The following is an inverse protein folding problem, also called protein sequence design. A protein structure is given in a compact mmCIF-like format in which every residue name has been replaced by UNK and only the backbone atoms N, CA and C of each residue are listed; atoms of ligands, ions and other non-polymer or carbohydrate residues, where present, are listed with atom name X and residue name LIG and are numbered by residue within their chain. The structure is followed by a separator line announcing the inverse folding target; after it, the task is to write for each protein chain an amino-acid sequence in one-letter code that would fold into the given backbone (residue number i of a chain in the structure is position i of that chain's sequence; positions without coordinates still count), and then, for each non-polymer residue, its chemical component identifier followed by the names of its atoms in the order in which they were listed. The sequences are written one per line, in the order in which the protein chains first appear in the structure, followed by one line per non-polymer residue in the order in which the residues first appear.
data_IF_237403638723
#
_entry.id   IF_237403638723
#
_cell.length_a   1.000
_cell.length_b   1.000
_cell.length_c   1.000
_cell.angle_alpha   90.00
_cell.angle_beta   90.00
_cell.angle_gamma   90.00
#
_symmetry.space_group_name_H-M   'P 1'
#
loop_
_entity.id
_entity.type
_entity.pdbx_description
1 polymer ?
#
# COMPACT_ATOMS: atom_id res chain seq x y z
N UNK A 1 -46.07 27.64 34.87
CA UNK A 1 -45.20 28.21 33.61
C UNK A 1 -44.87 26.71 32.42
N UNK A 2 -45.97 26.49 30.97
CA UNK A 2 -46.18 25.79 30.30
C UNK A 2 -44.74 25.35 29.73
N UNK A 3 -44.02 24.23 29.53
CA UNK A 3 -43.17 23.66 28.63
C UNK A 3 -43.60 23.96 27.66
N UNK A 4 -43.19 24.18 26.84
CA UNK A 4 -43.60 24.49 25.04
C UNK A 4 -42.77 23.00 24.53
N UNK A 5 -43.43 22.01 24.05
CA UNK A 5 -42.61 20.97 23.03
C UNK A 5 -42.07 21.99 21.99
N UNK A 6 -40.61 21.32 22.09
CA UNK A 6 -39.38 22.09 20.85
C UNK A 6 -39.68 21.13 19.50
N UNK A 7 -40.04 21.81 18.67
CA UNK A 7 -40.39 21.19 17.46
C UNK A 7 -39.65 20.31 16.95
N UNK A 8 -39.97 19.21 16.91
CA UNK A 8 -39.08 17.68 16.84
C UNK A 8 -38.59 17.56 14.91
N UNK A 9 -40.08 18.42 14.44
CA UNK A 9 -40.11 18.39 12.98
C UNK A 9 -39.27 19.42 12.78
N UNK A 10 -38.69 20.25 13.38
CA UNK A 10 -37.24 21.28 12.53
C UNK A 10 -35.73 20.36 12.82
N UNK A 11 -35.59 19.46 13.55
CA UNK A 11 -34.36 18.73 14.22
C UNK A 11 -34.77 17.98 13.33
N UNK A 12 -35.90 16.76 13.10
CA UNK A 12 -35.44 16.24 11.73
C UNK A 12 -35.38 16.39 10.43
N UNK A 13 -36.32 18.10 10.08
CA UNK A 13 -36.15 18.59 9.15
C UNK A 13 -34.86 18.69 8.76
N UNK A 14 -33.73 19.58 9.76
CA UNK A 14 -32.04 20.01 9.84
C UNK A 14 -31.45 18.37 9.47
N UNK A 15 -31.96 17.21 10.02
CA UNK A 15 -31.12 16.23 9.58
C UNK A 15 -31.64 15.22 8.37
N UNK A 16 -32.62 15.46 7.98
CA UNK A 16 -33.09 15.23 6.94
C UNK A 16 -32.40 16.00 5.46
N UNK A 17 -32.12 17.31 6.05
CA UNK A 17 -31.38 18.65 4.47
C UNK A 17 -30.20 17.94 4.97
N UNK A 18 -29.41 17.61 5.81
CA UNK A 18 -27.99 17.49 6.02
C UNK A 18 -28.24 15.61 5.39
N UNK A 19 -28.81 14.67 5.38
CA UNK A 19 -28.99 13.35 4.54
C UNK A 19 -29.15 13.89 3.13
N UNK A 20 -29.94 14.82 2.80
CA UNK A 20 -30.05 15.08 1.50
C UNK A 20 -29.06 16.05 1.04
N UNK A 21 -27.94 16.20 1.69
CA UNK A 21 -26.85 16.98 1.06
C UNK A 21 -26.61 16.88 0.18
N UNK A 22 -26.75 17.76 -1.39
CA UNK A 22 -26.41 17.35 -2.49
C UNK A 22 -25.07 16.48 -2.36
N UNK A 23 -24.92 15.87 -3.46
CA UNK A 23 -23.42 15.03 -3.16
C UNK A 23 -22.40 15.98 -3.26
N UNK A 24 -22.67 16.83 -4.73
CA UNK A 24 -21.57 17.70 -4.72
C UNK A 24 -20.82 18.58 -3.53
N UNK A 25 -22.58 19.13 -2.12
CA UNK A 25 -21.81 19.49 -1.42
C UNK A 25 -21.12 18.52 -0.12
N UNK A 26 -21.32 17.54 -0.74
CA UNK A 26 -20.36 16.44 0.12
C UNK A 26 -19.21 16.13 -0.26
N UNK A 27 -18.98 16.41 -1.51
CA UNK A 27 -17.33 16.33 -2.05
C UNK A 27 -16.96 17.52 -1.56
N UNK A 28 -17.29 18.67 -1.95
CA UNK A 28 -16.80 20.27 -1.82
C UNK A 28 -16.47 19.89 -0.01
N UNK A 29 -17.23 19.71 0.81
CA UNK A 29 -16.72 19.57 2.30
C UNK A 29 -15.50 18.92 2.49
N UNK A 30 -16.17 17.55 2.03
CA UNK A 30 -14.57 16.52 2.00
C UNK A 30 -12.61 17.29 1.41
N UNK A 31 -13.20 17.87 0.32
CA UNK A 31 -12.00 18.40 -0.09
C UNK A 31 -11.66 19.47 0.91
N UNK A 32 -12.28 20.44 1.53
CA UNK A 32 -12.42 21.39 2.49
C UNK A 32 -11.58 21.17 3.40
N UNK A 33 -11.91 20.05 3.99
CA UNK A 33 -11.56 19.34 5.59
C UNK A 33 -10.12 18.41 5.02
N UNK A 34 -10.17 17.56 3.59
CA UNK A 34 -8.62 16.67 3.48
C UNK A 34 -8.11 17.21 3.27
N UNK A 35 -7.78 18.53 1.97
CA UNK A 35 -6.92 19.52 1.55
C UNK A 35 -6.13 19.67 2.76
N UNK A 36 -6.54 20.93 3.60
CA UNK A 36 -5.41 21.30 4.55
C UNK A 36 -4.59 20.17 5.79
N UNK A 37 -5.26 19.43 5.72
CA UNK A 37 -4.70 18.02 6.95
C UNK A 37 -3.34 17.49 5.86
N UNK A 38 -4.04 17.15 4.58
CA UNK A 38 -2.82 16.64 3.98
C UNK A 38 -1.75 17.92 3.60
N UNK A 39 -2.35 19.08 3.56
CA UNK A 39 -1.06 20.06 3.40
C UNK A 39 -0.32 20.08 4.56
N UNK A 40 -0.89 20.30 5.60
CA UNK A 40 -0.13 20.14 6.95
C UNK A 40 0.44 19.35 7.26
N UNK A 41 -0.06 18.09 6.80
CA UNK A 41 1.12 16.90 7.01
C UNK A 41 2.23 16.76 6.50
N UNK A 42 2.11 17.60 4.48
CA UNK A 42 3.04 17.74 4.38
C UNK A 42 4.38 18.59 4.66
N UNK A 43 3.67 19.87 5.17
CA UNK A 43 4.43 20.69 5.49
C UNK A 43 5.45 20.19 6.85
N UNK A 44 4.78 19.44 7.87
CA UNK A 44 5.37 18.74 8.72
C UNK A 44 6.12 17.70 8.63
N UNK A 45 6.07 16.89 7.34
CA UNK A 45 7.01 16.16 6.69
C UNK A 45 8.38 16.92 6.35
N UNK A 46 7.90 17.44 5.57
CA UNK A 46 9.08 18.84 5.37
C UNK A 46 9.71 19.36 6.30
N UNK A 47 9.65 19.49 7.81
CA UNK A 47 10.16 20.47 8.65
C UNK A 47 11.00 19.25 9.32
N UNK A 48 10.20 17.94 9.63
CA UNK A 48 10.90 16.60 10.19
C UNK A 48 11.98 16.53 9.31
N UNK A 49 11.40 16.47 8.15
CA UNK A 49 12.55 15.89 7.68
C UNK A 49 14.05 16.49 7.23
N UNK A 50 13.93 18.01 7.93
CA UNK A 50 14.96 19.25 7.72
C UNK A 50 15.54 19.01 9.40
N UNK A 51 14.80 18.73 10.43
CA UNK A 51 14.88 18.74 11.54
C UNK A 51 15.60 17.70 11.89
N UNK A 52 15.53 16.40 11.75
CA UNK A 52 15.91 14.76 11.69
C UNK A 52 16.50 14.13 10.60
N UNK A 53 17.83 14.38 10.23
CA UNK A 53 17.99 13.73 8.60
C UNK A 53 18.17 12.71 9.27
N UNK A 54 18.91 11.95 10.09
CA UNK A 54 19.17 10.90 10.78
C UNK A 54 18.48 10.21 10.99
N UNK A 55 16.97 10.03 10.90
CA UNK A 55 15.94 9.47 11.21
C UNK A 55 15.32 8.54 9.62
N UNK A 56 15.59 9.70 8.40
CA UNK A 56 15.64 10.27 7.34
C UNK A 56 15.96 9.31 6.17
N UNK A 57 17.45 9.20 6.36
CA UNK A 57 18.37 8.68 5.53
C UNK A 57 19.39 8.21 6.17
N UNK A 58 19.42 6.73 5.59
CA UNK A 58 19.29 5.24 6.18
C UNK A 58 21.07 5.54 5.52
N UNK A 59 21.06 6.07 4.25
CA UNK A 59 22.42 6.00 3.47
C UNK A 59 22.79 7.57 3.00
N UNK A 60 24.27 7.97 3.26
CA UNK A 60 24.33 9.36 2.73
C UNK A 60 24.43 10.07 1.91
N UNK A 61 24.25 9.53 0.62
CA UNK A 61 24.01 10.11 -0.63
C UNK A 61 22.48 9.90 -1.13
N UNK A 62 21.73 9.62 -0.44
CA UNK A 62 20.50 9.19 -1.32
C UNK A 62 19.53 10.33 -1.95
N UNK A 63 20.12 11.90 -1.47
CA UNK A 63 18.45 12.82 -1.89
C UNK A 63 19.12 14.30 -1.73
N UNK A 64 18.67 14.94 -2.88
CA UNK A 64 19.09 16.31 -2.54
C UNK A 64 18.41 17.10 -1.52
N UNK A 65 19.08 18.25 -0.45
CA UNK A 65 18.81 18.27 1.08
C UNK A 65 18.19 19.74 1.07
N UNK A 66 17.88 20.21 -0.42
CA UNK A 66 16.69 21.61 -0.85
C UNK A 66 15.58 20.74 -1.07
N UNK A 67 14.36 21.27 -0.19
CA UNK A 67 12.93 21.23 -0.23
C UNK A 67 12.09 20.21 -0.93
N UNK A 68 11.43 20.49 -1.96
CA UNK A 68 10.73 19.32 -2.55
C UNK A 68 11.98 18.70 -3.76
N UNK A 69 12.64 18.97 -4.06
CA UNK A 69 13.07 18.22 -5.35
C UNK A 69 13.58 17.05 -4.87
N UNK A 70 13.07 16.43 -3.73
CA UNK A 70 13.14 14.87 -3.98
C UNK A 70 12.10 13.99 -4.47
N UNK A 71 11.24 14.46 -4.72
CA UNK A 71 9.95 14.43 -5.41
C UNK A 71 10.61 13.93 -7.14
N UNK A 72 11.37 14.82 -7.92
CA UNK A 72 11.46 14.27 -9.20
C UNK A 72 12.63 13.45 -8.95
N UNK A 73 13.49 13.55 -7.88
CA UNK A 73 14.38 12.42 -7.69
C UNK A 73 13.97 11.06 -7.29
N UNK A 74 12.93 11.21 -6.89
CA UNK A 74 12.08 9.97 -6.42
C UNK A 74 11.58 8.82 -7.66
N UNK A 75 11.20 9.92 -9.06
CA UNK A 75 10.46 9.71 -10.26
C UNK A 75 11.95 9.47 -11.34
N UNK A 76 13.14 9.61 -10.68
CA UNK A 76 14.48 9.57 -11.47
C UNK A 76 14.83 8.11 -11.08
N UNK A 77 14.63 7.25 -10.38
CA UNK A 77 15.07 6.46 -9.67
C UNK A 77 14.43 4.90 -10.35
N UNK A 78 15.70 4.57 -11.05
CA UNK A 78 14.92 2.81 -11.54
C UNK A 78 15.03 1.87 -11.00
N UNK A 79 13.68 0.76 -11.10
CA UNK A 79 13.58 -0.38 -11.04
C UNK A 79 14.91 -1.37 -10.45
N UNK A 80 16.02 -1.31 -11.25
CA UNK A 80 16.89 -1.92 -11.02
C UNK A 80 18.06 -1.31 -9.09
N UNK A 81 17.78 -0.17 -9.42
CA UNK A 81 18.19 0.49 -8.42
C UNK A 81 17.73 0.04 -6.90
N UNK A 82 16.40 -0.18 -6.98
CA UNK A 82 15.23 -0.21 -6.00
C UNK A 82 15.92 -1.73 -5.27
N UNK A 83 15.60 -2.67 -6.94
CA UNK A 83 16.19 -4.39 -6.53
C UNK A 83 17.54 -4.31 -5.72
N UNK A 84 18.70 -3.51 -6.04
CA UNK A 84 19.79 -3.78 -5.35
C UNK A 84 19.70 -2.96 -3.68
N UNK A 85 18.78 -1.97 -3.94
CA UNK A 85 18.94 -0.99 -2.02
C UNK A 85 18.09 -1.75 -1.44
N UNK A 86 16.73 -2.39 -1.55
CA UNK A 86 15.36 -2.69 -0.71
C UNK A 86 15.00 -4.08 -1.01
N UNK A 87 15.52 -4.94 -2.26
CA UNK A 87 15.45 -6.21 -2.59
C UNK A 87 14.05 -6.21 -3.27
N UNK A 88 13.81 -7.28 -4.03
CA UNK A 88 12.43 -7.93 -4.85
C UNK A 88 11.59 -7.70 -4.54
N UNK A 89 11.25 -7.90 -2.66
CA UNK A 89 9.66 -7.70 -2.31
C UNK A 89 9.14 -6.23 -2.37
N UNK A 90 10.11 -5.31 -1.81
CA UNK A 90 9.97 -3.92 -1.85
C UNK A 90 9.61 -3.31 -3.56
N UNK A 91 11.02 -3.94 -4.52
CA UNK A 91 10.42 -3.76 -5.70
C UNK A 91 9.16 -4.25 -6.60
N UNK A 92 8.80 -5.36 -6.33
CA UNK A 92 7.22 -5.98 -6.49
C UNK A 92 5.93 -4.93 -6.19
N UNK A 93 6.31 -4.74 -4.52
CA UNK A 93 5.19 -3.67 -3.87
C UNK A 93 5.24 -2.60 -4.56
N UNK A 94 6.33 -1.59 -4.83
CA UNK A 94 6.12 -0.34 -5.72
C UNK A 94 5.53 -0.48 -7.48
N UNK A 95 5.81 -1.98 -8.18
CA UNK A 95 5.22 -2.49 -9.11
C UNK A 95 3.74 -2.49 -9.00
N UNK A 96 2.95 -3.05 -8.05
CA UNK A 96 1.81 -3.20 -7.43
C UNK A 96 1.11 -1.61 -7.23
N UNK A 97 1.63 -0.73 -6.66
CA UNK A 97 0.88 0.63 -6.47
C UNK A 97 1.01 1.47 -8.15
N UNK A 98 2.43 0.64 -8.87
CA UNK A 98 2.32 1.68 -10.12
C UNK A 98 1.29 1.37 -11.00
N UNK A 99 0.70 -0.33 -11.25
CA UNK A 99 -0.09 -0.60 -11.55
C UNK A 99 -1.80 -0.71 -11.11
N UNK A 100 -1.55 -0.13 -9.85
CA UNK A 100 -2.79 0.64 -9.01
C UNK A 100 -3.39 1.87 -9.44
N UNK A 101 -2.04 2.81 -9.87
CA UNK A 101 -2.30 3.68 -10.44
C UNK A 101 -2.34 3.50 -12.06
N UNK A 102 -2.11 3.12 -12.84
CA UNK A 102 -2.47 2.80 -14.34
C UNK A 102 -3.81 2.15 -13.90
N UNK A 103 -4.71 1.24 -13.48
CA UNK A 103 -5.78 1.05 -13.53
C UNK A 103 -6.99 2.22 -12.85
N UNK A 104 -6.43 2.75 -11.58
CA UNK A 104 -7.27 3.92 -11.23
C UNK A 104 -7.32 5.29 -12.74
N UNK A 105 -6.29 5.20 -13.42
CA UNK A 105 -6.48 6.36 -14.19
C UNK A 105 -6.98 5.56 -16.03
N UNK A 106 -7.09 4.42 -16.24
CA UNK A 106 -7.78 4.05 -16.69
C UNK A 106 -9.31 4.15 -16.90
N UNK A 107 -9.78 3.92 -15.02
CA UNK A 107 -11.00 3.91 -15.06
C UNK A 107 -11.49 5.68 -14.96
N UNK A 108 -10.56 6.70 -14.47
CA UNK A 108 -10.86 8.00 -14.62
C UNK A 108 -11.29 8.47 -16.05
N UNK A 109 -10.52 7.77 -17.22
CA UNK A 109 -10.38 7.74 -18.48
C UNK A 109 -12.12 7.50 -19.01
N UNK A 110 -12.19 5.71 -19.15
CA UNK A 110 -13.30 5.39 -19.03
C UNK A 110 -14.70 6.96 -18.40
N UNK A 111 -14.54 7.27 -17.01
CA UNK A 111 -15.44 7.40 -16.63
C UNK A 111 -15.80 9.13 -17.49
N UNK A 112 -14.79 9.81 -18.07
CA UNK A 112 -15.04 10.31 -18.74
C UNK A 112 -15.26 10.76 -20.28
N UNK A 113 -15.34 9.44 -20.71
CA UNK A 113 -15.84 8.33 -22.00
C UNK A 113 -17.96 8.27 -21.72
N UNK A 114 -18.18 8.00 -20.37
CA UNK A 114 -19.26 7.60 -20.01
C UNK A 114 -20.24 8.89 -19.92
N UNK A 115 -19.43 10.25 -19.67
CA UNK A 115 -20.00 11.33 -19.12
C UNK A 115 -21.28 12.11 -20.39
N UNK A 116 -20.64 11.80 -21.47
CA UNK A 116 -21.34 12.21 -23.01
C UNK A 116 -22.30 11.49 -23.24
N UNK A 117 -22.23 10.11 -22.82
CA UNK A 117 -22.93 9.16 -23.43
C UNK A 117 -24.25 9.17 -22.20
N UNK A 118 -23.90 9.72 -21.06
CA UNK A 118 -25.19 10.10 -20.02
C UNK A 118 -25.81 11.14 -20.45
N UNK A 119 -24.97 12.26 -21.10
CA UNK A 119 -26.10 13.29 -21.20
C UNK A 119 -27.28 13.39 -22.55
N UNK A 120 -28.31 13.65 -21.47
CA UNK A 120 -29.34 13.30 -21.62
C UNK A 120 -30.46 14.63 -21.26
N UNK A 121 -30.92 15.55 -23.02
CA UNK A 121 -30.77 16.91 -22.30
C UNK A 121 -32.61 16.65 -21.72
N UNK A 122 -33.29 15.50 -21.37
CA UNK A 122 -34.37 15.81 -20.93
C UNK A 122 -34.69 16.08 -19.12
N UNK A 123 -33.18 16.03 -18.43
CA UNK A 123 -33.59 15.97 -17.13
C UNK A 123 -32.83 17.24 -16.23
N UNK A 124 -33.25 17.83 -17.23
CA UNK A 124 -32.79 19.48 -16.79
C UNK A 124 -33.28 20.42 -16.09
N UNK A 125 -34.13 20.13 -15.29
CA UNK A 125 -34.56 20.90 -14.24
C UNK A 125 -33.91 20.60 -12.75
N UNK A 126 -34.02 20.26 -12.00
CA UNK A 126 -33.88 19.51 -10.50
C UNK A 126 -33.32 18.60 -10.54
N UNK A 127 -31.80 18.01 -10.32
CA UNK A 127 -31.00 16.85 -9.76
C UNK A 127 -29.65 17.49 -10.01
N UNK A 128 -29.50 17.20 -8.45
CA UNK A 128 -27.47 17.18 -8.66
C UNK A 128 -26.61 17.33 -9.55
N UNK A 129 -25.38 17.75 -9.75
CA UNK A 129 -24.42 17.12 -11.34
C UNK A 129 -23.83 16.14 -10.64
N UNK A 130 -23.71 15.97 -9.62
CA UNK A 130 -23.49 14.23 -9.12
C UNK A 130 -23.71 13.17 -9.83
N UNK A 131 -25.24 13.22 -9.58
CA UNK A 131 -26.67 12.19 -9.68
C UNK A 131 -26.55 12.23 -11.12
N UNK A 132 -27.35 13.33 -11.77
CA UNK A 132 -26.76 13.67 -13.50
C UNK A 132 -25.43 11.99 -14.20
N UNK A 133 -24.26 12.58 -13.32
CA UNK A 133 -23.23 11.89 -13.72
C UNK A 133 -23.10 10.31 -13.59
N UNK A 134 -24.33 9.69 -12.83
CA UNK A 134 -24.66 8.31 -12.01
C UNK A 134 -25.52 7.96 -13.02
N UNK A 135 -25.98 6.73 -12.93
CA UNK A 135 -26.78 5.58 -13.36
C UNK A 135 -28.10 6.01 -12.90
N UNK A 136 -28.20 6.01 -11.27
CA UNK A 136 -29.72 7.63 -11.24
C UNK A 136 -30.33 7.90 -11.80
N UNK A 137 -29.76 9.05 -12.75
CA UNK A 137 -30.11 9.87 -13.86
C UNK A 137 -30.53 9.45 -14.57
N UNK A 138 -30.50 7.90 -15.50
CA UNK A 138 -31.37 7.47 -16.10
C UNK A 138 -32.56 6.59 -15.70
N UNK A 139 -33.67 7.01 -16.82
CA UNK A 139 -34.56 6.01 -17.34
C UNK A 139 -34.68 4.60 -17.36
N UNK A 140 -35.35 3.68 -16.46
CA UNK A 140 -35.46 2.31 -16.83
C UNK A 140 -35.62 1.94 -18.17
N UNK A 141 -34.47 1.34 -18.30
CA UNK A 141 -34.92 0.42 -20.20
C UNK A 141 -34.39 1.01 -20.84
N UNK A 142 -33.55 2.33 -20.96
CA UNK A 142 -32.54 2.83 -21.37
C UNK A 142 -31.24 2.26 -22.08
N UNK A 143 -31.42 2.38 -23.49
CA UNK A 143 -30.05 1.74 -24.35
C UNK A 143 -28.82 2.01 -24.04
N UNK A 144 -28.87 3.39 -23.12
CA UNK A 144 -27.53 4.02 -22.61
C UNK A 144 -27.44 2.94 -21.86
N UNK A 145 -27.45 2.14 -21.00
CA UNK A 145 -26.99 1.59 -19.97
C UNK A 145 -26.42 0.55 -20.22
N UNK A 146 -25.95 0.02 -21.67
CA UNK A 146 -25.47 -1.06 -21.79
C UNK A 146 -23.77 -0.10 -22.44
N UNK A 147 -23.55 1.18 -22.23
CA UNK A 147 -22.17 1.57 -22.11
C UNK A 147 -21.34 1.39 -20.63
N UNK A 148 -22.19 1.21 -19.97
CA UNK A 148 -21.90 1.09 -18.80
C UNK A 148 -21.58 -0.48 -18.50
N UNK A 149 -22.13 -1.49 -18.73
CA UNK A 149 -21.92 -2.83 -19.04
C UNK A 149 -20.65 -3.02 -19.71
N UNK A 150 -20.60 -2.13 -21.15
CA UNK A 150 -19.11 -2.18 -22.39
C UNK A 150 -18.00 -1.83 -21.47
N UNK A 151 -17.99 -0.43 -20.33
CA UNK A 151 -16.79 -0.12 -19.71
C UNK A 151 -16.51 -0.56 -18.20
N UNK A 152 -18.17 -1.79 -17.76
CA UNK A 152 -16.97 -2.57 -16.38
C UNK A 152 -16.61 -4.42 -17.77
N UNK A 153 -16.99 -4.40 -18.54
CA UNK A 153 -16.54 -5.39 -19.13
C UNK A 153 -14.94 -5.15 -19.81
N UNK A 154 -14.77 -4.13 -19.91
CA UNK A 154 -13.57 -3.32 -20.42
C UNK A 154 -12.30 -2.68 -19.28
N UNK A 155 -13.09 -2.76 -18.07
CA UNK A 155 -12.15 -2.67 -16.51
C UNK A 155 -12.20 -3.81 -16.50
N UNK A 156 -12.72 -4.72 -16.13
CA UNK A 156 -12.27 -6.38 -15.67
C UNK A 156 -11.43 -6.58 -17.02
N UNK A 157 -11.51 -7.29 -18.10
CA UNK A 157 -10.67 -7.23 -18.82
C UNK A 157 -9.12 -6.63 -19.14
N UNK A 158 -8.81 -5.41 -18.67
CA UNK A 158 -7.74 -4.43 -18.61
C UNK A 158 -7.09 -5.10 -17.15
N UNK A 159 -7.85 -5.11 -15.99
CA UNK A 159 -7.47 -5.39 -15.15
C UNK A 159 -6.95 -6.94 -15.12
N UNK A 160 -7.79 -7.84 -15.59
CA UNK A 160 -7.05 -9.04 -15.84
C UNK A 160 -5.82 -9.05 -16.82
N UNK A 161 -6.01 -8.81 -17.80
CA UNK A 161 -4.54 -8.71 -18.43
C UNK A 161 -3.27 -7.62 -17.69
N UNK A 162 -3.93 -6.87 -17.10
CA UNK A 162 -2.67 -6.14 -16.11
C UNK A 162 -1.75 -6.70 -15.04
N UNK A 163 -3.16 -7.67 -14.42
CA UNK A 163 -2.62 -8.52 -13.13
C UNK A 163 -1.65 -9.97 -13.77
N UNK A 164 -2.03 -10.12 -15.07
CA UNK A 164 -1.39 -11.16 -15.93
C UNK A 164 -0.34 -10.68 -15.96
N UNK A 165 0.19 -9.71 -16.36
CA UNK A 165 1.18 -8.72 -17.12
C UNK A 165 2.48 -9.21 -16.11
N UNK A 166 1.87 -8.20 -14.83
CA UNK A 166 3.12 -8.47 -13.77
C UNK A 166 3.03 -9.32 -12.98
N UNK A 167 2.13 -10.77 -12.74
CA UNK A 167 2.78 -11.55 -12.77
C UNK A 167 3.73 -12.39 -13.68
N UNK A 168 4.03 -12.28 -14.95
CA UNK A 168 5.10 -12.94 -15.38
C UNK A 168 5.69 -12.13 -15.25
N UNK A 169 6.34 -10.98 -15.13
CA UNK A 169 7.36 -10.21 -14.66
C UNK A 169 8.01 -10.54 -13.56
N UNK A 170 6.82 -10.97 -12.27
CA UNK A 170 6.91 -11.19 -11.30
C UNK A 170 8.09 -12.51 -11.21
N UNK A 171 7.59 -13.98 -12.20
CA UNK A 171 7.81 -14.70 -11.90
C UNK A 171 9.33 -15.08 -12.82
N UNK A 172 9.31 -13.82 -13.65
CA UNK A 172 10.94 -13.89 -14.45
C UNK A 172 11.95 -13.50 -13.27
N UNK A 173 11.81 -12.35 -12.90
CA UNK A 173 12.33 -11.68 -11.57
C UNK A 173 12.66 -12.31 -10.50
N UNK A 174 11.65 -13.41 -10.33
CA UNK A 174 11.93 -14.36 -8.91
C UNK A 174 12.93 -15.17 -9.63
N UNK A 175 13.49 -15.59 -10.66
CA UNK A 175 13.81 -16.59 -11.23
C UNK A 175 15.49 -15.69 -11.23
N UNK A 176 15.16 -14.37 -11.55
CA UNK A 176 16.28 -14.31 -11.73
C UNK A 176 17.26 -13.36 -10.05
N UNK A 177 16.55 -13.79 -9.08
CA UNK A 177 16.79 -13.67 -8.17
C UNK A 177 17.44 -14.30 -6.95
N UNK A 178 16.40 -16.20 -7.43
CA UNK A 178 16.95 -17.14 -7.31
C UNK A 178 18.08 -17.48 -7.92
N UNK A 179 18.03 -17.10 -8.86
CA UNK A 179 19.19 -17.53 -9.76
C UNK A 179 20.40 -17.25 -8.84
N UNK A 180 21.00 -16.06 -8.47
CA UNK A 180 21.81 -15.95 -7.76
C UNK A 180 22.03 -16.14 -6.36
N UNK A 181 23.65 -16.90 -6.17
CA UNK A 181 23.46 -17.65 -4.84
C UNK A 181 23.83 -16.39 -4.22
N UNK A 182 22.90 -16.71 -2.45
CA UNK A 182 23.05 -16.60 -1.67
C UNK A 182 23.13 -17.65 -0.92
N UNK A 183 24.07 -16.99 0.44
CA UNK A 183 24.01 -17.86 1.71
C UNK A 183 22.77 -18.97 1.94
N UNK A 184 21.58 -17.62 2.27
CA UNK A 184 20.46 -18.25 2.50
C UNK A 184 19.75 -19.76 1.78
N UNK A 185 20.46 -19.86 0.61
CA UNK A 185 19.62 -20.58 -0.67
C UNK A 185 20.45 -21.86 0.11
N UNK A 186 21.86 -22.08 0.99
CA UNK A 186 22.19 -23.15 1.48
C UNK A 186 21.84 -23.61 3.09
N UNK A 187 21.32 -22.77 3.26
CA UNK A 187 20.80 -22.64 4.78
C UNK A 187 19.02 -23.89 5.07
N UNK A 188 19.78 -24.55 5.51
CA UNK A 188 18.12 -25.97 5.96
C UNK A 188 17.67 -25.70 7.60
N UNK A 189 16.51 -25.39 7.68
CA UNK A 189 16.32 -25.38 9.51
C UNK A 189 15.63 -26.63 9.41
N UNK A 190 15.72 -27.03 10.05
CA UNK A 190 15.81 -28.37 10.82
C UNK A 190 15.22 -28.58 11.94
N UNK A 191 13.50 -28.47 11.93
CA UNK A 191 12.66 -28.52 13.24
C UNK A 191 12.46 -30.28 13.72
N UNK A 192 12.11 -29.93 14.84
CA UNK A 192 11.75 -31.71 15.67
C UNK A 192 12.76 -32.52 15.79
N UNK A 193 14.10 -31.77 16.07
CA UNK A 193 14.91 -32.83 16.70
C UNK A 193 14.64 -33.66 17.98
N UNK A 194 15.09 -35.01 17.96
CA UNK A 194 15.26 -35.94 18.50
C UNK A 194 16.07 -35.50 19.84
N UNK A 195 15.35 -36.19 20.94
CA UNK A 195 16.54 -35.61 22.44
C UNK A 195 17.94 -36.43 22.41
N UNK A 196 18.12 -37.58 21.85
CA UNK A 196 19.15 -37.70 21.50
C UNK A 196 20.63 -37.60 20.38
N UNK A 197 19.83 -36.60 19.36
CA UNK A 197 20.52 -35.99 18.57
C UNK A 197 20.68 -34.78 18.63
N UNK A 198 20.22 -33.93 20.13
CA UNK A 198 20.42 -32.72 20.79
C UNK A 198 21.50 -32.21 20.56
N UNK A 199 22.95 -33.03 20.37
CA UNK A 199 24.09 -32.55 20.75
C UNK A 199 25.15 -32.06 19.42
N UNK A 200 25.38 -31.59 19.25
CA UNK A 200 25.83 -30.59 18.22
C UNK A 200 27.14 -31.49 17.59
N UNK A 201 27.58 -32.46 18.11
CA UNK A 201 28.80 -33.43 17.63
C UNK A 201 28.10 -34.55 17.18
N UNK A 202 26.55 -35.10 17.62
CA UNK A 202 25.40 -36.20 17.59
C UNK A 202 25.07 -35.74 16.17
N UNK A 203 24.93 -34.75 16.09
CA UNK A 203 23.94 -34.45 14.65
C UNK A 203 25.03 -34.17 13.74
N UNK A 204 26.28 -33.19 14.19
CA UNK A 204 27.09 -33.41 13.32
C UNK A 204 27.55 -35.21 12.46
N UNK A 205 28.07 -35.73 13.30
CA UNK A 205 27.80 -37.23 12.99
C UNK A 205 26.98 -37.76 12.11
N UNK A 206 25.95 -37.84 12.73
CA UNK A 206 24.40 -37.86 11.54
C UNK A 206 24.61 -37.45 10.08
N UNK A 207 24.44 -36.28 10.28
CA UNK A 207 24.47 -35.55 8.70
C UNK A 207 25.54 -36.32 8.53
N UNK A 208 27.02 -36.04 8.54
CA UNK A 208 27.98 -36.46 7.66
C UNK A 208 27.60 -37.63 7.43
N UNK A 209 26.65 -38.93 8.53
CA UNK A 209 26.73 -40.47 7.64
C UNK A 209 25.40 -40.57 6.39
N UNK A 210 24.58 -39.75 6.51
CA UNK A 210 23.88 -39.38 5.60
C UNK A 210 24.04 -38.97 4.58
N UNK A 211 24.89 -37.25 4.51
CA UNK A 211 25.15 -36.28 3.42
C UNK A 211 27.05 -36.70 3.75
N UNK A 212 27.79 -37.51 2.94
CA UNK A 212 28.87 -36.95 3.04
C UNK A 212 29.39 -36.09 1.93
N UNK A 213 30.65 -35.29 2.57
CA UNK A 213 31.17 -33.79 2.05
C UNK A 213 29.84 -32.52 1.76
N UNK A 214 29.10 -32.80 1.67
CA UNK A 214 27.46 -31.92 1.56
C UNK A 214 27.53 -31.05 2.68
N UNK A 215 27.59 -31.24 4.06
CA UNK A 215 27.64 -30.26 5.08
C UNK A 215 28.58 -29.01 5.47
N UNK A 216 28.40 -28.40 5.33
CA UNK A 216 29.78 -27.50 6.13
C UNK A 216 30.10 -27.19 7.91
N UNK A 217 28.73 -26.77 7.79
CA UNK A 217 28.03 -26.32 9.75
C UNK A 217 26.83 -26.88 9.55
N UNK A 218 26.81 -27.04 11.10
CA UNK A 218 25.32 -27.38 11.99
C UNK A 218 25.24 -26.66 12.83
N UNK A 219 24.33 -25.98 13.04
CA UNK A 219 24.27 -25.45 14.92
C UNK A 219 22.95 -25.55 14.88
N UNK A 220 22.32 -25.79 16.31
CA UNK A 220 21.25 -26.22 17.10
C UNK A 220 20.88 -24.76 17.40
N UNK A 221 19.67 -24.48 17.19
CA UNK A 221 19.21 -23.36 17.68
C UNK A 221 18.89 -23.66 19.48
N UNK A 222 19.36 -22.08 19.96
CA UNK A 222 18.98 -22.86 21.41
C UNK A 222 18.07 -21.51 21.97
N UNK A 223 16.70 -21.96 22.50
CA UNK A 223 16.41 -20.81 23.41
C UNK A 223 16.88 -19.76 24.16
N UNK A 224 17.15 -19.06 23.63
CA UNK A 224 17.64 -17.39 24.73
C UNK A 224 16.95 -16.78 25.03
N UNK A 225 15.66 -16.43 24.93
CA UNK A 225 14.54 -15.74 25.78
C UNK A 225 15.00 -14.93 26.96
N UNK A 226 15.55 -15.77 27.95
CA UNK A 226 15.81 -15.09 29.24
C UNK A 226 17.23 -14.12 28.99
N UNK A 227 18.13 -14.65 27.99
CA UNK A 227 19.22 -13.44 27.39
C UNK A 227 19.01 -12.27 26.89
N UNK A 228 18.03 -12.79 25.54
CA UNK A 228 17.37 -11.46 24.69
C UNK A 228 16.50 -10.54 25.98
N UNK A 229 15.99 -11.08 26.64
CA UNK A 229 15.27 -9.97 28.01
C UNK A 229 16.58 -9.09 28.44
N UNK A 230 17.20 -9.91 28.98
CA UNK A 230 18.20 -9.08 29.71
C UNK A 230 19.48 -8.17 29.09
N UNK A 231 19.62 -8.65 27.56
CA UNK A 231 20.12 -7.38 26.50
C UNK A 231 19.63 -6.49 26.01
N UNK A 232 18.14 -6.64 26.03
CA UNK A 232 17.21 -5.58 25.99
C UNK A 232 16.71 -4.56 27.03
N UNK A 233 16.92 -4.97 28.25
CA UNK A 233 16.94 -4.18 29.82
C UNK A 233 18.31 -3.68 29.89
N UNK A 234 19.14 -3.69 29.66
CA UNK A 234 20.78 -3.13 29.41
C UNK A 234 20.78 -2.47 28.43
N UNK A 235 20.71 -2.52 27.46
CA UNK A 235 20.41 -1.46 26.08
C UNK A 235 19.54 -0.30 26.13
N UNK A 236 18.72 -0.63 26.99
CA UNK A 236 17.50 0.77 27.12
C UNK A 236 18.33 1.22 28.61
N UNK A 237 19.00 0.77 29.28
CA UNK A 237 19.64 1.37 30.35
C UNK A 237 20.58 1.95 29.73
N UNK A 238 21.43 1.61 28.53
CA UNK A 238 23.05 2.34 28.50
C UNK A 238 21.91 3.20 27.22
N UNK A 239 21.05 3.75 26.62
CA UNK A 239 20.66 5.01 25.85
C UNK A 239 19.77 5.74 27.17
N UNK A 240 20.12 5.43 28.07
CA UNK A 240 19.03 6.19 29.04
C UNK A 240 20.18 6.71 29.89
N UNK A 241 21.58 6.67 30.19
CA UNK A 241 22.86 7.34 30.19
C UNK A 241 24.05 7.43 29.14
N UNK A 242 23.55 8.03 28.19
CA UNK A 242 24.76 8.80 27.41
C UNK A 242 26.09 9.44 28.26
N UNK A 243 26.91 8.39 28.17
CA UNK A 243 28.28 9.53 28.87
C UNK A 243 28.78 10.51 28.13
#
# INVERSE_FOLDING_TARGET
MPMTPIPTSAIVGGVKDILHGSASTILTTATQIYGPFLLGGFLVFEVLRRCFPKLYTCQPTSVPGEGVRWIPHVWTVTDDKIMEVCGLDTLIFFRFLRMGKHLAAFAVILSIGLFPAYSSTKLLEQEDFIDRLTISGLPRNDPRLWATVFAAVAMTLFTMYSIARECQVYKERRHQFLAKASTQQYSVLIDDIPEHLRSHAALKRYFHAIFPNQVEFCYIAVECRALERQSLYCGTLYNLNPK
#
